data_IF_576889255855
#
_entry.id   IF_576889255855
#
_cell.length_a   1.000
_cell.length_b   1.000
_cell.length_c   1.000
_cell.angle_alpha   90.00
_cell.angle_beta   90.00
_cell.angle_gamma   90.00
#
_symmetry.space_group_name_H-M   'P 1'
#
loop_
_entity.id
_entity.type
_entity.pdbx_description
1 polymer ?
#
# COMPACT_ATOMS: atom_id res chain seq x y z
N UNK A 1 3.41 -39.20 -14.32
CA UNK A 1 3.89 -39.46 -15.82
C UNK A 1 2.21 -39.40 -16.56
N UNK A 2 1.99 -38.08 -17.31
CA UNK A 2 2.69 -37.25 -17.93
C UNK A 2 2.11 -36.15 -18.23
N UNK A 3 2.39 -34.90 -18.02
CA UNK A 3 2.18 -33.24 -17.79
C UNK A 3 2.01 -33.48 -19.63
N UNK A 4 0.41 -33.21 -19.78
CA UNK A 4 0.33 -32.41 -21.40
C UNK A 4 0.97 -31.25 -21.33
N UNK A 5 1.50 -30.59 -21.73
CA UNK A 5 2.25 -29.39 -22.05
C UNK A 5 1.62 -29.03 -23.04
N UNK A 6 0.74 -27.59 -22.77
CA UNK A 6 -0.44 -26.86 -23.48
C UNK A 6 0.68 -25.85 -24.09
N UNK A 7 0.74 -26.12 -25.08
CA UNK A 7 1.34 -25.34 -26.13
C UNK A 7 1.06 -24.24 -26.49
N UNK A 8 1.96 -22.86 -25.95
CA UNK A 8 1.42 -21.41 -25.51
C UNK A 8 0.43 -20.81 -27.03
N UNK A 9 -0.14 -20.38 -26.83
CA UNK A 9 -1.59 -19.90 -28.07
C UNK A 9 -1.45 -18.34 -28.09
N UNK A 10 -0.04 -17.92 -28.35
CA UNK A 10 -0.05 -16.71 -28.34
C UNK A 10 1.62 -16.35 -28.75
N UNK A 11 1.49 -15.08 -29.79
CA UNK A 11 3.35 -14.92 -29.82
C UNK A 11 3.37 -13.34 -29.05
N UNK A 12 2.44 -13.10 -28.00
CA UNK A 12 3.01 -11.98 -26.71
C UNK A 12 3.07 -13.39 -25.28
N UNK A 13 2.96 -14.37 -25.31
CA UNK A 13 3.21 -14.79 -24.15
C UNK A 13 4.70 -15.32 -24.04
N UNK A 14 5.66 -15.30 -25.26
CA UNK A 14 7.10 -15.30 -25.43
C UNK A 14 7.68 -13.90 -25.35
N UNK A 15 7.20 -12.97 -25.26
CA UNK A 15 7.84 -11.72 -25.03
C UNK A 15 7.88 -11.34 -23.28
N UNK A 16 7.28 -12.08 -22.67
CA UNK A 16 6.95 -11.93 -20.90
C UNK A 16 8.68 -12.18 -20.35
N UNK A 17 9.37 -13.03 -21.31
CA UNK A 17 10.54 -13.52 -20.41
C UNK A 17 11.82 -13.09 -20.61
N UNK A 18 12.02 -12.03 -21.80
CA UNK A 18 12.99 -11.31 -22.04
C UNK A 18 13.18 -10.40 -23.24
N UNK A 19 12.61 -9.02 -22.38
CA UNK A 19 12.81 -7.73 -22.16
C UNK A 19 13.04 -7.11 -21.26
N UNK A 20 14.08 -6.00 -20.62
CA UNK A 20 14.21 -5.11 -19.63
C UNK A 20 13.23 -4.50 -20.45
N UNK A 21 11.85 -4.23 -19.81
CA UNK A 21 11.28 -3.33 -20.42
C UNK A 21 10.86 -1.95 -19.81
N UNK A 22 11.70 -0.87 -20.03
CA UNK A 22 11.93 0.03 -19.70
C UNK A 22 10.37 0.85 -19.89
N UNK A 23 10.08 1.05 -17.96
CA UNK A 23 8.83 1.63 -18.31
C UNK A 23 8.93 3.08 -18.76
N UNK A 24 7.68 3.40 -19.77
CA UNK A 24 7.84 4.51 -20.20
C UNK A 24 7.24 5.83 -19.16
N UNK A 25 7.85 7.06 -19.43
CA UNK A 25 7.59 8.39 -17.89
C UNK A 25 6.05 8.06 -17.83
N UNK A 26 4.75 8.14 -18.78
CA UNK A 26 4.11 8.57 -18.71
C UNK A 26 3.28 6.85 -17.54
N UNK A 27 4.02 6.03 -17.33
CA UNK A 27 3.69 4.68 -17.05
C UNK A 27 4.14 5.21 -15.57
N UNK A 28 5.54 5.42 -15.21
CA UNK A 28 5.70 5.72 -14.02
C UNK A 28 5.55 6.99 -13.55
N UNK A 29 4.93 8.16 -13.99
CA UNK A 29 4.28 9.42 -13.74
C UNK A 29 2.90 8.67 -13.30
N UNK A 30 1.79 8.25 -13.82
CA UNK A 30 0.70 7.95 -13.95
C UNK A 30 1.02 6.83 -12.17
N UNK A 31 1.49 5.88 -11.72
CA UNK A 31 1.49 4.74 -11.16
C UNK A 31 2.44 5.55 -9.38
N UNK A 32 3.04 6.96 -9.63
CA UNK A 32 3.55 7.40 -8.37
C UNK A 32 3.02 8.27 -8.22
N UNK A 33 1.89 8.98 -8.86
CA UNK A 33 1.00 10.26 -9.07
C UNK A 33 0.15 9.82 -7.63
N UNK A 34 0.17 11.41 -7.31
CA UNK A 34 -0.80 10.93 -5.73
C UNK A 34 -2.25 10.60 -5.50
N UNK A 35 -2.43 9.45 -4.59
CA UNK A 35 -3.72 8.13 -4.52
C UNK A 35 -3.73 7.89 -2.85
N UNK A 36 -4.78 7.43 -2.49
CA UNK A 36 -5.04 6.02 -2.27
C UNK A 36 -3.84 4.90 -2.08
N UNK A 37 -3.10 3.77 -1.61
CA UNK A 37 -2.31 3.13 -1.47
C UNK A 37 -2.56 2.58 -0.28
N UNK A 38 -2.56 1.08 -0.11
CA UNK A 38 -2.35 0.34 0.55
C UNK A 38 -0.88 0.34 1.33
N UNK A 39 -0.66 0.58 2.45
CA UNK A 39 1.08 0.25 3.00
C UNK A 39 0.63 0.17 4.41
N UNK A 40 1.94 -0.47 4.78
CA UNK A 40 2.25 -1.35 6.10
C UNK A 40 2.57 -0.09 7.40
N UNK A 41 1.29 0.13 8.48
CA UNK A 41 1.83 1.04 9.06
C UNK A 41 2.14 0.56 10.60
N UNK A 42 3.35 1.24 11.19
CA UNK A 42 3.65 1.25 12.63
C UNK A 42 2.98 1.10 14.01
N UNK A 43 1.93 0.35 14.44
CA UNK A 43 0.84 0.71 15.25
C UNK A 43 1.65 1.44 16.55
N UNK A 44 2.54 1.75 17.05
CA UNK A 44 3.22 2.23 17.94
C UNK A 44 3.48 4.01 17.20
N UNK A 45 3.72 3.77 16.08
CA UNK A 45 4.09 5.20 15.59
C UNK A 45 2.39 5.97 15.81
N UNK A 46 1.43 5.00 15.63
CA UNK A 46 -0.28 5.57 15.25
C UNK A 46 -0.89 5.81 16.81
N UNK A 47 0.06 4.91 18.26
CA UNK A 47 -0.39 5.37 19.47
C UNK A 47 1.06 5.62 20.47
N UNK A 48 1.71 6.86 19.83
CA UNK A 48 2.84 7.14 20.93
C UNK A 48 2.74 7.05 22.33
N UNK A 49 1.33 7.54 22.21
CA UNK A 49 1.35 7.66 24.52
C UNK A 49 0.65 6.13 25.23
N UNK A 50 0.65 5.15 24.39
CA UNK A 50 0.51 4.08 25.21
C UNK A 50 2.21 3.57 25.63
N UNK A 51 2.13 2.93 26.66
CA UNK A 51 3.14 2.66 27.35
C UNK A 51 4.04 1.56 25.66
N UNK A 52 5.04 1.39 26.15
CA UNK A 52 5.96 0.44 24.85
C UNK A 52 5.32 -0.95 25.00
N UNK A 53 4.18 -1.00 24.61
CA UNK A 53 3.72 -2.55 24.35
C UNK A 53 4.10 -2.97 23.49
N UNK A 54 4.23 -4.65 23.37
CA UNK A 54 4.24 -5.32 22.07
C UNK A 54 3.57 -5.82 21.21
N UNK A 55 2.75 -4.98 19.81
CA UNK A 55 1.88 -5.26 19.19
C UNK A 55 2.43 -6.88 18.39
N UNK A 56 1.38 -7.74 18.39
CA UNK A 56 1.43 -8.55 17.18
C UNK A 56 0.44 -8.72 16.32
N UNK A 57 0.33 -8.28 14.91
CA UNK A 57 1.52 -7.68 14.41
C UNK A 57 1.77 -6.44 15.02
N UNK A 58 3.24 -5.92 14.77
CA UNK A 58 3.66 -4.38 14.75
C UNK A 58 3.32 -3.48 13.73
N UNK A 59 2.63 -3.93 12.57
CA UNK A 59 2.20 -3.13 11.33
C UNK A 59 0.78 -3.27 10.91
N UNK A 60 0.21 -2.80 10.48
CA UNK A 60 -1.02 -3.14 10.15
C UNK A 60 -1.22 -2.71 8.74
N UNK A 61 -1.99 -3.51 7.53
CA UNK A 61 -2.54 -2.32 6.49
C UNK A 61 -3.22 -1.26 6.55
N UNK A 62 -3.12 -0.46 5.80
CA UNK A 62 -4.03 0.94 6.11
C UNK A 62 -3.60 1.80 4.71
N UNK A 63 -5.21 2.10 4.14
CA UNK A 63 -4.73 2.86 2.45
C UNK A 63 -4.52 4.26 3.61
N UNK A 64 -3.63 4.77 2.78
CA UNK A 64 -3.48 5.86 2.72
C UNK A 64 -2.85 6.33 1.79
N UNK A 65 -2.32 8.16 1.56
CA UNK A 65 -2.23 8.70 0.42
C UNK A 65 -0.63 8.72 0.82
N UNK A 66 -0.62 9.02 -0.68
CA UNK A 66 1.13 8.73 -1.22
C UNK A 66 1.36 8.72 -2.47
N UNK A 67 2.42 8.97 -2.71
CA UNK A 67 3.00 9.16 -4.06
C UNK A 67 3.27 10.89 -4.15
N UNK A 68 3.79 10.75 -5.17
CA UNK A 68 4.36 12.56 -5.65
C UNK A 68 3.30 13.22 -6.06
N UNK A 69 3.52 14.81 -6.43
CA UNK A 69 3.14 16.13 -7.07
C UNK A 69 4.16 16.25 -8.12
N UNK A 70 2.99 16.21 -8.88
CA UNK A 70 4.42 17.27 -10.09
C UNK A 70 4.67 18.84 -9.89
N UNK A 71 4.46 19.53 -8.92
CA UNK A 71 5.08 20.39 -8.55
C UNK A 71 5.63 19.98 -6.96
N UNK A 72 6.93 20.41 -6.53
CA UNK A 72 7.56 20.42 -6.10
C UNK A 72 6.87 21.08 -4.23
N UNK A 73 6.35 22.38 -4.75
CA UNK A 73 5.63 22.93 -3.29
C UNK A 73 4.34 22.25 -3.20
N UNK A 74 3.85 21.43 -3.74
CA UNK A 74 2.67 20.41 -3.17
C UNK A 74 2.88 19.69 -2.77
N UNK A 75 2.19 18.81 -1.59
CA UNK A 75 2.48 17.45 -0.89
C UNK A 75 1.08 16.88 -0.93
N UNK A 76 1.07 15.74 -1.02
CA UNK A 76 -0.28 14.56 -1.22
C UNK A 76 -0.74 14.13 0.02
N UNK A 77 -1.63 15.48 0.33
CA UNK A 77 -2.77 15.20 1.65
C UNK A 77 -4.30 14.55 1.26
N UNK A 78 -4.62 14.20 2.22
CA UNK A 78 -6.00 13.58 2.36
C UNK A 78 -7.20 14.48 2.49
N UNK A 79 -8.10 14.12 1.52
CA UNK A 79 -9.40 15.03 1.40
C UNK A 79 -10.71 14.51 2.47
N UNK A 80 -10.49 13.18 2.67
CA UNK A 80 -11.68 12.58 3.32
C UNK A 80 -11.05 11.32 3.53
N UNK A 81 -11.21 10.93 5.18
CA UNK A 81 -10.70 9.70 6.22
C UNK A 81 -11.74 9.15 6.39
N UNK A 82 -11.81 8.10 6.81
CA UNK A 82 -12.56 7.26 7.55
C UNK A 82 -12.18 5.94 8.35
N UNK A 83 -12.41 5.55 9.54
CA UNK A 83 -12.06 5.32 10.23
C UNK A 83 -12.17 3.61 10.69
N UNK A 84 -10.66 3.08 10.75
CA UNK A 84 -11.18 1.48 10.82
C UNK A 84 -10.88 0.46 11.78
N UNK A 85 -11.82 -0.43 12.24
CA UNK A 85 -11.51 -1.05 13.60
C UNK A 85 -10.79 -2.08 13.24
N UNK A 86 -9.30 -2.85 14.10
CA UNK A 86 -8.64 -3.55 13.52
C UNK A 86 -8.33 -4.59 14.87
N UNK A 87 -8.19 -5.67 15.06
CA UNK A 87 -7.76 -6.44 16.34
C UNK A 87 -6.57 -6.07 15.73
N UNK A 88 -5.45 -6.53 17.12
CA UNK A 88 -4.27 -7.02 17.83
C UNK A 88 -3.79 -7.56 18.79
N UNK A 89 -2.77 -8.30 18.69
CA UNK A 89 -2.68 -8.85 19.92
C UNK A 89 -1.81 -7.89 21.00
N UNK A 90 -2.37 -7.52 21.95
CA UNK A 90 -1.05 -7.07 23.04
C UNK A 90 -0.58 -7.96 24.18
N UNK A 91 0.54 -8.55 24.01
CA UNK A 91 1.12 -9.62 24.90
C UNK A 91 0.49 -11.43 24.64
N UNK A 92 -0.92 -11.27 25.77
CA UNK A 92 -1.48 -12.20 25.55
C UNK A 92 -3.30 -12.23 25.05
N UNK A 93 -3.88 -10.59 25.03
CA UNK A 93 -4.89 -10.10 24.81
C UNK A 93 -4.95 -9.52 23.31
N UNK A 94 -6.35 -10.10 22.66
CA UNK A 94 -6.70 -9.54 21.54
C UNK A 94 -7.62 -8.23 21.93
N UNK A 95 -6.95 -6.67 21.36
CA UNK A 95 -7.67 -5.70 21.59
C UNK A 95 -8.05 -4.82 20.29
N UNK A 96 -9.22 -3.86 20.80
CA UNK A 96 -10.06 -3.59 19.02
C UNK A 96 -9.19 -2.28 18.97
N UNK A 97 -8.41 -1.86 18.06
CA UNK A 97 -7.53 -0.44 17.57
C UNK A 97 -8.59 0.36 16.44
N UNK A 98 -8.25 1.55 16.75
CA UNK A 98 -9.26 2.48 15.63
C UNK A 98 -8.13 3.42 14.90
N UNK A 99 -8.14 2.53 13.52
CA UNK A 99 -7.07 3.41 12.61
C UNK A 99 -7.44 4.35 11.89
N UNK A 100 -6.90 5.39 11.42
CA UNK A 100 -7.60 5.79 10.51
C UNK A 100 -7.03 5.86 8.75
N UNK A 101 -7.67 6.06 8.28
CA UNK A 101 -7.54 5.67 6.52
C UNK A 101 -8.02 6.80 5.59
N UNK A 102 -7.34 7.14 4.74
CA UNK A 102 -7.86 8.32 3.61
C UNK A 102 -8.43 7.43 2.54
N UNK A 103 -9.60 8.14 2.26
CA UNK A 103 -10.34 7.82 1.19
C UNK A 103 -10.23 8.44 -0.20
N UNK A 104 -9.94 9.68 -0.36
CA UNK A 104 -9.47 10.25 -1.39
C UNK A 104 -8.43 11.42 -0.89
N UNK A 105 -7.75 11.76 -1.89
CA UNK A 105 -6.05 12.47 -1.59
C UNK A 105 -6.19 13.58 -3.07
N UNK A 106 -5.38 14.62 -2.11
CA UNK A 106 -5.36 15.72 -3.91
C UNK A 106 -3.82 16.41 -2.93
N UNK A 107 -3.21 16.96 -4.13
CA UNK A 107 -2.01 17.71 -4.07
C UNK A 107 -2.16 19.45 -3.70
N UNK A 108 -1.79 19.73 -2.59
CA UNK A 108 -2.15 20.89 -2.11
C UNK A 108 -0.95 21.41 -1.36
#
# INVERSE_FOLDING_TARGET
MSMLFTQPRSHSDFSFLLSSTVLMFQEVWGRSFCRTIEKLVEVVQEYPTEVEHIYSPSCVPLVRCAGCCGDEKLECHPTQTSNVTMQVKQGQEYVEMTFVEHQTCECR
#
